data_IF_542241333285
#
_entry.id   IF_542241333285
#
_cell.length_a   1.000
_cell.length_b   1.000
_cell.length_c   1.000
_cell.angle_alpha   90.00
_cell.angle_beta   90.00
_cell.angle_gamma   90.00
#
_symmetry.space_group_name_H-M   'P 1'
#
loop_
_entity.id
_entity.type
_entity.pdbx_description
1 polymer ?
2 polymer ?
3 polymer ?
4 non-polymer ?
5 non-polymer ?
6 non-polymer ?
7 water ?
#
# COMPACT_ATOMS: atom_id res chain seq x y z
N UNK A 1 6.16 -15.81 12.74
CA UNK A 1 5.04 -15.91 11.81
C UNK A 1 5.47 -16.04 10.36
N UNK A 2 4.51 -15.89 9.43
CA UNK A 2 4.75 -15.95 7.98
C UNK A 2 5.42 -14.67 7.50
N UNK A 3 6.15 -14.73 6.37
CA UNK A 3 6.85 -13.56 5.84
C UNK A 3 6.84 -13.50 4.32
N UNK A 4 7.09 -12.30 3.76
CA UNK A 4 7.07 -12.18 2.33
C UNK A 4 8.04 -11.12 1.85
N UNK A 5 8.47 -11.26 0.59
CA UNK A 5 9.32 -10.24 -0.06
C UNK A 5 8.62 -9.94 -1.37
N UNK A 6 8.40 -8.64 -1.67
CA UNK A 6 7.68 -8.30 -2.91
C UNK A 6 8.31 -7.08 -3.53
N UNK A 7 8.37 -7.04 -4.87
CA UNK A 7 8.82 -5.88 -5.64
C UNK A 7 7.65 -5.43 -6.49
N UNK A 8 7.46 -4.11 -6.59
CA UNK A 8 6.36 -3.53 -7.35
C UNK A 8 6.96 -2.58 -8.35
N UNK A 9 6.50 -2.60 -9.59
CA UNK A 9 7.07 -1.75 -10.65
C UNK A 9 5.94 -1.12 -11.40
N UNK A 10 6.07 0.17 -11.68
CA UNK A 10 5.06 0.91 -12.47
C UNK A 10 5.83 1.75 -13.50
N UNK A 11 5.41 1.68 -14.75
CA UNK A 11 5.99 2.47 -15.82
C UNK A 11 4.83 3.17 -16.52
N UNK A 12 4.95 4.50 -16.74
CA UNK A 12 3.85 5.28 -17.34
C UNK A 12 4.41 6.02 -18.52
N UNK A 13 3.89 5.77 -19.71
CA UNK A 13 4.45 6.44 -20.90
C UNK A 13 4.17 7.94 -20.93
N UNK A 14 5.08 8.73 -21.54
CA UNK A 14 4.96 10.19 -21.69
C UNK A 14 5.10 10.47 -23.17
N UNK A 15 3.97 10.35 -23.89
CA UNK A 15 4.02 10.45 -25.36
C UNK A 15 4.49 11.79 -25.94
N UNK A 16 4.30 12.88 -25.22
CA UNK A 16 4.71 14.20 -25.69
C UNK A 16 6.22 14.33 -25.88
N UNK A 17 7.01 13.84 -24.91
CA UNK A 17 8.46 13.93 -24.98
C UNK A 17 9.13 13.02 -23.95
N UNK A 18 10.11 12.27 -24.42
CA UNK A 18 10.98 11.46 -23.56
C UNK A 18 10.46 10.09 -23.18
N UNK A 19 11.19 9.47 -22.26
CA UNK A 19 10.95 8.11 -21.82
C UNK A 19 9.89 8.03 -20.71
N UNK A 20 9.39 6.80 -20.42
CA UNK A 20 8.35 6.66 -19.40
C UNK A 20 8.85 7.01 -18.00
N UNK A 21 7.93 7.38 -17.11
CA UNK A 21 8.22 7.58 -15.69
C UNK A 21 8.25 6.15 -15.12
N UNK A 22 9.34 5.76 -14.47
CA UNK A 22 9.46 4.41 -13.89
C UNK A 22 9.70 4.47 -12.37
N UNK A 23 8.85 3.77 -11.59
CA UNK A 23 8.97 3.70 -10.12
C UNK A 23 8.98 2.25 -9.67
N UNK A 24 10.04 1.86 -8.91
CA UNK A 24 10.17 0.49 -8.37
C UNK A 24 10.33 0.59 -6.87
N UNK A 25 9.65 -0.31 -6.12
CA UNK A 25 9.72 -0.35 -4.66
C UNK A 25 9.82 -1.82 -4.22
N UNK A 26 10.68 -2.10 -3.23
CA UNK A 26 10.81 -3.44 -2.66
C UNK A 26 10.32 -3.43 -1.22
N UNK A 27 9.65 -4.51 -0.81
CA UNK A 27 9.11 -4.65 0.55
C UNK A 27 9.49 -5.96 1.16
N UNK A 28 9.70 -5.95 2.49
CA UNK A 28 9.79 -7.16 3.31
C UNK A 28 8.56 -7.03 4.21
N UNK A 29 7.58 -7.95 4.04
CA UNK A 29 6.30 -7.83 4.76
C UNK A 29 5.70 -6.44 4.48
N UNK A 30 5.42 -5.62 5.52
CA UNK A 30 4.85 -4.27 5.31
C UNK A 30 5.88 -3.16 5.39
N UNK A 31 7.16 -3.51 5.22
CA UNK A 31 8.23 -2.51 5.34
C UNK A 31 8.90 -2.30 4.01
N UNK A 32 8.82 -1.08 3.46
CA UNK A 32 9.54 -0.74 2.23
C UNK A 32 11.03 -0.72 2.56
N UNK A 33 11.89 -1.34 1.71
CA UNK A 33 13.31 -1.32 2.04
C UNK A 33 14.19 -0.71 0.94
N UNK A 34 13.69 -0.65 -0.32
CA UNK A 34 14.48 -0.11 -1.44
C UNK A 34 13.52 0.61 -2.34
N UNK A 35 14.06 1.52 -3.15
CA UNK A 35 13.30 2.27 -4.14
C UNK A 35 14.17 2.73 -5.29
N UNK A 36 13.53 2.92 -6.45
CA UNK A 36 14.18 3.52 -7.62
C UNK A 36 13.11 4.39 -8.26
N UNK A 37 13.46 5.61 -8.56
CA UNK A 37 12.51 6.49 -9.24
C UNK A 37 13.29 7.11 -10.38
N UNK A 38 12.84 6.91 -11.65
CA UNK A 38 13.54 7.46 -12.83
C UNK A 38 13.62 8.98 -12.81
N UNK A 39 12.71 9.68 -12.05
CA UNK A 39 12.75 11.14 -11.94
C UNK A 39 13.74 11.70 -10.88
N UNK A 40 14.26 10.83 -10.00
CA UNK A 40 15.18 11.26 -8.93
C UNK A 40 16.61 11.44 -9.48
N UNK A 41 17.42 12.19 -8.75
CA UNK A 41 18.79 12.53 -9.14
C UNK A 41 19.81 11.40 -9.06
N UNK A 42 19.70 10.47 -8.08
CA UNK A 42 20.75 9.45 -7.92
C UNK A 42 20.94 8.56 -9.12
N UNK A 43 19.81 8.14 -9.76
CA UNK A 43 19.80 7.13 -10.83
C UNK A 43 20.32 5.82 -10.27
N UNK A 44 20.06 5.59 -8.98
CA UNK A 44 20.49 4.34 -8.34
C UNK A 44 19.37 3.72 -7.54
N UNK A 45 19.49 2.44 -7.26
CA UNK A 45 18.58 1.81 -6.30
C UNK A 45 19.01 2.43 -4.96
N UNK A 46 18.04 2.93 -4.17
CA UNK A 46 18.34 3.59 -2.89
C UNK A 46 17.78 2.80 -1.70
N UNK A 47 18.45 2.89 -0.53
CA UNK A 47 17.91 2.23 0.68
C UNK A 47 16.79 3.04 1.32
N UNK A 48 15.83 2.35 1.95
CA UNK A 48 14.70 2.98 2.66
C UNK A 48 14.50 2.39 4.08
N UNK A 49 15.37 1.45 4.50
CA UNK A 49 15.36 0.85 5.84
C UNK A 49 16.80 0.78 6.36
N UNK A 50 17.04 0.97 7.68
CA UNK A 50 18.44 0.96 8.17
C UNK A 50 19.17 -0.38 8.00
N UNK A 51 18.45 -1.49 8.10
CA UNK A 51 19.05 -2.82 7.99
C UNK A 51 19.53 -3.19 6.57
N UNK A 52 19.17 -2.42 5.55
CA UNK A 52 19.64 -2.73 4.20
C UNK A 52 20.91 -1.88 3.89
N UNK A 53 21.09 -0.76 4.59
CA UNK A 53 22.21 0.18 4.42
C UNK A 53 23.58 -0.48 4.58
N UNK A 54 23.65 -1.52 5.40
CA UNK A 54 24.85 -2.32 5.69
C UNK A 54 25.35 -3.15 4.49
N UNK A 55 24.49 -3.34 3.45
CA UNK A 55 24.94 -4.08 2.26
C UNK A 55 26.03 -3.26 1.54
N UNK A 56 27.04 -3.95 1.06
CA UNK A 56 28.17 -3.31 0.40
C UNK A 56 27.93 -2.75 -0.99
N UNK A 57 29.00 -2.19 -1.60
CA UNK A 57 28.89 -1.59 -2.94
C UNK A 57 28.50 -2.55 -4.04
N UNK A 58 28.89 -3.84 -3.94
CA UNK A 58 28.56 -4.82 -4.98
C UNK A 58 27.04 -5.03 -5.02
N UNK A 59 26.39 -4.97 -3.85
CA UNK A 59 24.94 -5.14 -3.76
C UNK A 59 24.27 -3.98 -4.49
N UNK A 60 24.62 -2.71 -4.14
CA UNK A 60 24.02 -1.52 -4.71
C UNK A 60 24.28 -1.36 -6.19
N UNK A 61 25.49 -1.76 -6.66
CA UNK A 61 25.83 -1.73 -8.09
C UNK A 61 24.95 -2.72 -8.85
N UNK A 62 24.81 -3.94 -8.29
CA UNK A 62 24.00 -5.01 -8.85
C UNK A 62 22.52 -4.68 -8.88
N UNK A 63 21.96 -4.16 -7.75
CA UNK A 63 20.52 -3.79 -7.72
C UNK A 63 20.23 -2.61 -8.68
N UNK A 64 21.17 -1.66 -8.80
CA UNK A 64 21.00 -0.54 -9.77
C UNK A 64 20.99 -1.05 -11.22
N UNK A 65 21.94 -1.93 -11.57
CA UNK A 65 22.00 -2.46 -12.94
C UNK A 65 20.67 -3.22 -13.23
N UNK A 66 20.20 -4.03 -12.27
CA UNK A 66 18.98 -4.82 -12.52
C UNK A 66 17.74 -3.99 -12.63
N UNK A 67 17.60 -2.99 -11.77
CA UNK A 67 16.42 -2.13 -11.78
C UNK A 67 16.36 -1.27 -13.06
N UNK A 68 17.55 -0.86 -13.57
CA UNK A 68 17.60 -0.11 -14.84
C UNK A 68 17.26 -1.05 -16.01
N UNK A 69 17.65 -2.33 -15.92
CA UNK A 69 17.30 -3.33 -16.92
C UNK A 69 15.78 -3.57 -16.88
N UNK A 70 15.16 -3.57 -15.66
CA UNK A 70 13.69 -3.72 -15.56
C UNK A 70 13.02 -2.48 -16.19
N UNK A 71 13.58 -1.28 -15.94
CA UNK A 71 13.05 -0.04 -16.55
C UNK A 71 13.06 -0.16 -18.07
N UNK A 72 14.17 -0.63 -18.67
CA UNK A 72 14.21 -0.71 -20.13
C UNK A 72 13.25 -1.73 -20.70
N UNK A 73 13.05 -2.86 -20.02
CA UNK A 73 12.03 -3.86 -20.48
C UNK A 73 10.64 -3.23 -20.48
N UNK A 74 10.29 -2.46 -19.41
CA UNK A 74 8.98 -1.82 -19.35
C UNK A 74 8.79 -0.79 -20.47
N UNK A 75 9.88 -0.05 -20.79
CA UNK A 75 9.81 0.91 -21.90
C UNK A 75 9.49 0.14 -23.21
N UNK A 76 10.21 -0.95 -23.47
CA UNK A 76 9.96 -1.75 -24.68
C UNK A 76 8.53 -2.32 -24.63
N UNK A 77 8.11 -2.90 -23.47
CA UNK A 77 6.74 -3.44 -23.28
C UNK A 77 5.64 -2.44 -23.61
N UNK A 78 5.79 -1.17 -23.19
CA UNK A 78 4.76 -0.14 -23.50
C UNK A 78 4.58 -0.01 -25.00
N UNK A 79 5.69 -0.01 -25.75
CA UNK A 79 5.68 -0.01 -27.22
C UNK A 79 5.08 -1.29 -27.79
N UNK A 80 5.45 -2.48 -27.23
CA UNK A 80 4.87 -3.77 -27.71
C UNK A 80 3.34 -3.82 -27.56
N UNK A 81 2.84 -3.48 -26.37
CA UNK A 81 1.41 -3.49 -26.03
C UNK A 81 0.61 -2.50 -26.85
N UNK A 82 1.20 -1.31 -27.13
CA UNK A 82 0.54 -0.30 -27.95
C UNK A 82 0.25 -0.92 -29.33
N UNK A 83 1.18 -1.73 -29.84
CA UNK A 83 1.05 -2.46 -31.10
C UNK A 83 0.04 -3.59 -31.03
N UNK A 84 0.10 -4.46 -29.99
CA UNK A 84 -0.87 -5.56 -29.80
C UNK A 84 -2.30 -5.03 -29.73
N UNK A 85 -2.51 -3.87 -29.07
CA UNK A 85 -3.83 -3.30 -28.89
C UNK A 85 -4.22 -2.28 -29.95
N UNK A 86 -3.36 -2.11 -30.97
CA UNK A 86 -3.59 -1.15 -32.06
C UNK A 86 -3.95 0.27 -31.52
N UNK A 87 -3.15 0.76 -30.57
CA UNK A 87 -3.39 2.07 -29.97
C UNK A 87 -2.47 3.12 -30.59
N UNK A 88 -2.89 4.38 -30.57
CA UNK A 88 -2.11 5.50 -31.13
C UNK A 88 -0.94 5.89 -30.22
N UNK A 89 0.02 6.64 -30.74
CA UNK A 89 1.16 7.11 -29.96
C UNK A 89 0.83 8.36 -29.14
N UNK A 90 -0.44 8.80 -29.14
CA UNK A 90 -0.90 10.03 -28.48
C UNK A 90 -1.25 9.94 -26.97
N UNK A 91 -1.75 8.80 -26.54
CA UNK A 91 -2.18 8.64 -25.15
C UNK A 91 -1.12 8.05 -24.25
N UNK A 92 -1.27 8.29 -22.97
CA UNK A 92 -0.39 7.74 -21.96
C UNK A 92 -0.95 6.36 -21.52
N UNK A 93 -0.07 5.37 -21.32
CA UNK A 93 -0.53 4.03 -20.88
C UNK A 93 0.36 3.58 -19.73
N UNK A 94 -0.09 2.55 -19.00
CA UNK A 94 0.65 2.09 -17.82
C UNK A 94 0.88 0.61 -17.83
N UNK A 95 2.09 0.21 -17.42
CA UNK A 95 2.40 -1.21 -17.25
C UNK A 95 2.78 -1.36 -15.77
N UNK A 96 2.25 -2.39 -15.11
CA UNK A 96 2.56 -2.67 -13.71
C UNK A 96 2.98 -4.11 -13.63
N UNK A 97 3.95 -4.40 -12.77
CA UNK A 97 4.48 -5.74 -12.54
C UNK A 97 4.73 -5.92 -11.05
N UNK A 98 4.48 -7.10 -10.54
CA UNK A 98 4.71 -7.43 -9.14
C UNK A 98 5.22 -8.84 -9.11
N UNK A 99 6.25 -9.09 -8.33
CA UNK A 99 6.75 -10.45 -8.15
C UNK A 99 7.30 -10.61 -6.76
N UNK A 100 7.40 -11.85 -6.29
CA UNK A 100 7.93 -12.09 -4.97
C UNK A 100 7.60 -13.46 -4.43
N UNK A 101 7.99 -13.69 -3.19
CA UNK A 101 7.83 -14.99 -2.56
C UNK A 101 7.28 -14.84 -1.16
N UNK A 102 6.64 -15.92 -0.68
CA UNK A 102 6.09 -16.04 0.66
C UNK A 102 6.78 -17.23 1.32
N UNK A 103 7.10 -17.11 2.62
CA UNK A 103 7.68 -18.19 3.44
C UNK A 103 6.80 -18.35 4.67
N UNK A 104 6.76 -19.58 5.22
CA UNK A 104 5.99 -19.85 6.44
C UNK A 104 6.77 -19.55 7.70
N UNK A 105 6.25 -20.01 8.86
CA UNK A 105 6.87 -19.83 10.18
C UNK A 105 8.25 -20.48 10.29
N UNK A 106 8.54 -21.49 9.44
CA UNK A 106 9.83 -22.18 9.40
C UNK A 106 10.84 -21.49 8.44
N UNK A 107 10.37 -20.42 7.74
CA UNK A 107 11.12 -19.63 6.73
C UNK A 107 11.38 -20.43 5.45
N UNK A 108 10.53 -21.44 5.19
CA UNK A 108 10.63 -22.25 3.98
C UNK A 108 9.58 -21.78 2.98
N UNK A 109 9.91 -21.89 1.68
CA UNK A 109 9.08 -21.50 0.54
C UNK A 109 7.64 -21.97 0.66
N UNK A 110 6.70 -21.03 0.49
CA UNK A 110 5.28 -21.35 0.54
C UNK A 110 4.65 -21.05 -0.80
N UNK A 111 4.91 -19.86 -1.34
CA UNK A 111 4.27 -19.46 -2.59
C UNK A 111 5.15 -18.43 -3.34
N UNK A 112 5.02 -18.39 -4.66
CA UNK A 112 5.73 -17.41 -5.50
C UNK A 112 4.74 -16.71 -6.42
N UNK A 113 5.04 -15.46 -6.84
CA UNK A 113 4.15 -14.70 -7.72
C UNK A 113 4.95 -13.97 -8.74
N UNK A 114 4.36 -13.71 -9.90
CA UNK A 114 4.98 -12.89 -10.95
C UNK A 114 3.86 -12.56 -11.90
N UNK A 115 3.38 -11.31 -11.83
CA UNK A 115 2.22 -10.93 -12.67
C UNK A 115 2.30 -9.52 -13.17
N UNK A 116 1.61 -9.27 -14.28
CA UNK A 116 1.56 -8.01 -15.03
C UNK A 116 0.17 -7.52 -15.23
N UNK A 117 0.08 -6.19 -15.38
CA UNK A 117 -1.18 -5.53 -15.73
C UNK A 117 -0.89 -4.50 -16.79
N UNK A 118 -1.86 -4.25 -17.67
CA UNK A 118 -1.74 -3.18 -18.67
C UNK A 118 -2.95 -2.30 -18.51
N UNK A 119 -2.73 -0.99 -18.36
CA UNK A 119 -3.80 -0.03 -18.10
C UNK A 119 -4.74 -0.47 -16.94
N UNK A 120 -4.15 -1.04 -15.88
CA UNK A 120 -4.89 -1.43 -14.69
C UNK A 120 -5.68 -2.71 -14.76
N UNK A 121 -5.53 -3.49 -15.84
CA UNK A 121 -6.26 -4.76 -15.93
C UNK A 121 -5.23 -5.90 -16.06
N UNK A 122 -5.57 -7.09 -15.53
CA UNK A 122 -4.71 -8.28 -15.63
C UNK A 122 -4.32 -8.50 -17.08
N UNK A 123 -3.03 -8.75 -17.29
CA UNK A 123 -2.48 -9.05 -18.59
C UNK A 123 -2.02 -10.52 -18.60
N UNK A 124 -0.92 -10.83 -17.88
CA UNK A 124 -0.42 -12.21 -17.79
C UNK A 124 0.08 -12.45 -16.35
N UNK A 125 -0.07 -13.69 -15.85
CA UNK A 125 0.35 -14.02 -14.50
C UNK A 125 0.89 -15.46 -14.47
N UNK A 126 1.91 -15.68 -13.67
CA UNK A 126 2.48 -17.01 -13.47
C UNK A 126 1.52 -17.77 -12.52
N UNK A 127 1.05 -18.99 -12.92
CA UNK A 127 0.15 -19.81 -12.07
C UNK A 127 0.87 -20.25 -10.80
N UNK A 128 0.12 -20.68 -9.76
CA UNK A 128 0.70 -21.10 -8.49
C UNK A 128 1.70 -22.28 -8.62
N UNK A 129 1.56 -23.13 -9.65
CA UNK A 129 2.50 -24.26 -9.90
C UNK A 129 3.91 -23.74 -10.31
N UNK A 130 4.02 -22.44 -10.72
CA UNK A 130 5.25 -21.79 -11.19
C UNK A 130 5.75 -22.44 -12.49
N UNK A 131 4.82 -23.00 -13.27
CA UNK A 131 5.15 -23.67 -14.54
C UNK A 131 4.38 -23.11 -15.71
N UNK A 132 3.14 -22.66 -15.46
CA UNK A 132 2.22 -22.22 -16.51
C UNK A 132 1.82 -20.75 -16.32
N UNK A 133 1.19 -20.21 -17.37
CA UNK A 133 0.74 -18.83 -17.48
C UNK A 133 -0.76 -18.69 -17.67
N UNK A 134 -1.32 -17.66 -17.05
CA UNK A 134 -2.73 -17.26 -17.23
C UNK A 134 -2.67 -15.97 -18.05
N UNK A 135 -3.20 -16.00 -19.26
CA UNK A 135 -3.27 -14.90 -20.22
C UNK A 135 -4.70 -14.45 -20.24
N UNK A 136 -4.94 -13.19 -19.88
CA UNK A 136 -6.31 -12.69 -19.79
C UNK A 136 -7.03 -12.56 -21.15
N UNK A 137 -6.27 -12.33 -22.22
CA UNK A 137 -6.86 -12.08 -23.54
C UNK A 137 -5.95 -12.55 -24.64
N UNK A 138 -6.32 -12.32 -25.89
CA UNK A 138 -5.53 -12.78 -27.04
C UNK A 138 -4.17 -12.07 -27.17
N UNK A 139 -4.06 -10.80 -26.75
CA UNK A 139 -2.75 -10.12 -26.78
C UNK A 139 -1.81 -10.82 -25.77
N UNK A 140 -2.29 -11.10 -24.56
CA UNK A 140 -1.50 -11.82 -23.55
C UNK A 140 -1.19 -13.25 -24.00
N UNK A 141 -2.07 -13.85 -24.83
CA UNK A 141 -1.85 -15.21 -25.38
C UNK A 141 -0.58 -15.22 -26.27
N UNK A 142 -0.36 -14.15 -27.03
CA UNK A 142 0.85 -13.94 -27.88
C UNK A 142 2.10 -13.93 -26.99
N UNK A 143 2.06 -13.22 -25.82
CA UNK A 143 3.18 -13.17 -24.87
C UNK A 143 3.40 -14.55 -24.26
N UNK A 144 2.29 -15.25 -23.92
CA UNK A 144 2.39 -16.59 -23.30
C UNK A 144 3.14 -17.53 -24.24
N UNK A 145 2.75 -17.55 -25.52
CA UNK A 145 3.40 -18.38 -26.54
C UNK A 145 4.89 -18.09 -26.66
N UNK A 146 5.29 -16.80 -26.56
CA UNK A 146 6.72 -16.45 -26.59
C UNK A 146 7.41 -16.92 -25.34
N UNK A 147 6.79 -16.73 -24.15
CA UNK A 147 7.44 -17.11 -22.89
C UNK A 147 7.59 -18.63 -22.71
N UNK A 148 6.68 -19.41 -23.32
CA UNK A 148 6.73 -20.87 -23.27
C UNK A 148 7.92 -21.36 -24.11
N UNK A 149 8.07 -20.81 -25.33
CA UNK A 149 9.19 -21.15 -26.21
C UNK A 149 10.56 -20.75 -25.62
N UNK A 150 10.61 -19.78 -24.68
CA UNK A 150 11.84 -19.26 -24.08
C UNK A 150 12.21 -19.73 -22.65
N UNK A 151 11.55 -20.75 -22.06
CA UNK A 151 11.90 -21.25 -20.69
C UNK A 151 11.77 -20.17 -19.60
N UNK A 152 10.91 -19.15 -19.82
CA UNK A 152 10.79 -18.03 -18.86
C UNK A 152 10.37 -18.53 -17.49
N UNK A 153 9.30 -19.33 -17.41
CA UNK A 153 8.83 -19.85 -16.14
C UNK A 153 9.89 -20.66 -15.41
N UNK A 154 10.74 -21.40 -16.12
CA UNK A 154 11.81 -22.20 -15.47
C UNK A 154 12.73 -21.29 -14.64
N UNK A 155 13.19 -20.17 -15.25
CA UNK A 155 14.09 -19.21 -14.62
C UNK A 155 13.41 -18.51 -13.46
N UNK A 156 12.12 -18.16 -13.66
CA UNK A 156 11.32 -17.50 -12.62
C UNK A 156 11.13 -18.40 -11.43
N UNK A 157 10.79 -19.67 -11.67
CA UNK A 157 10.63 -20.63 -10.57
C UNK A 157 11.95 -20.79 -9.78
N UNK A 158 13.10 -20.82 -10.48
CA UNK A 158 14.39 -20.95 -9.80
C UNK A 158 14.66 -19.74 -8.92
N UNK A 159 14.34 -18.53 -9.43
CA UNK A 159 14.50 -17.30 -8.65
C UNK A 159 13.54 -17.30 -7.44
N UNK A 160 12.26 -17.57 -7.68
CA UNK A 160 11.22 -17.52 -6.63
C UNK A 160 11.39 -18.52 -5.49
N UNK A 161 11.84 -19.72 -5.80
CA UNK A 161 12.02 -20.79 -4.80
C UNK A 161 13.41 -20.75 -4.15
N UNK A 162 14.39 -20.20 -4.86
CA UNK A 162 15.76 -20.12 -4.37
C UNK A 162 16.21 -18.76 -3.93
N UNK A 163 16.76 -17.98 -4.88
CA UNK A 163 17.29 -16.63 -4.66
C UNK A 163 16.35 -15.77 -3.82
N UNK A 164 15.06 -15.68 -4.21
CA UNK A 164 14.06 -14.85 -3.50
C UNK A 164 14.01 -15.22 -2.02
N UNK A 165 13.80 -16.52 -1.74
CA UNK A 165 13.71 -17.09 -0.39
C UNK A 165 15.00 -16.87 0.42
N UNK A 166 16.16 -17.11 -0.20
CA UNK A 166 17.45 -16.96 0.46
C UNK A 166 17.74 -15.56 0.89
N UNK A 167 17.43 -14.57 0.04
CA UNK A 167 17.66 -13.17 0.39
C UNK A 167 16.66 -12.69 1.41
N UNK A 168 15.42 -13.21 1.34
CA UNK A 168 14.40 -12.88 2.36
C UNK A 168 14.87 -13.30 3.76
N UNK A 169 15.40 -14.53 3.87
CA UNK A 169 15.92 -15.01 5.16
C UNK A 169 17.05 -14.10 5.66
N UNK A 170 17.96 -13.68 4.76
CA UNK A 170 19.05 -12.77 5.11
C UNK A 170 18.53 -11.43 5.66
N UNK A 171 17.55 -10.81 4.95
CA UNK A 171 16.97 -9.52 5.36
C UNK A 171 16.29 -9.67 6.71
N UNK A 172 15.54 -10.76 6.90
CA UNK A 172 14.85 -11.05 8.17
C UNK A 172 15.83 -11.10 9.36
N UNK A 173 17.02 -11.67 9.14
CA UNK A 173 18.10 -11.79 10.15
C UNK A 173 18.76 -10.44 10.40
N UNK A 174 19.19 -9.75 9.35
CA UNK A 174 19.79 -8.42 9.48
C UNK A 174 18.85 -7.39 10.07
N UNK A 175 17.57 -7.48 9.73
CA UNK A 175 16.58 -6.55 10.25
C UNK A 175 15.75 -7.10 11.38
N UNK A 176 16.24 -8.15 12.09
CA UNK A 176 15.48 -8.83 13.15
C UNK A 176 14.88 -7.91 14.22
N UNK A 177 15.58 -6.86 14.65
CA UNK A 177 15.10 -5.94 15.70
C UNK A 177 13.72 -5.30 15.37
N UNK A 178 13.44 -5.01 14.07
CA UNK A 178 12.13 -4.44 13.66
C UNK A 178 11.31 -5.47 12.89
N UNK A 179 11.91 -6.15 11.88
CA UNK A 179 11.20 -7.11 11.01
C UNK A 179 10.59 -8.29 11.72
N UNK A 180 11.26 -8.78 12.79
CA UNK A 180 10.75 -9.94 13.54
C UNK A 180 10.01 -9.54 14.81
N UNK A 181 9.83 -8.24 15.04
CA UNK A 181 9.10 -7.71 16.19
C UNK A 181 7.65 -7.44 15.75
N UNK A 182 6.64 -7.96 16.50
CA UNK A 182 5.25 -7.63 16.16
C UNK A 182 4.86 -6.50 17.12
N UNK A 183 4.16 -5.47 16.64
CA UNK A 183 3.70 -4.38 17.50
C UNK A 183 2.19 -4.57 17.64
N UNK A 184 1.75 -5.02 18.83
CA UNK A 184 0.33 -5.22 19.12
C UNK A 184 -0.41 -3.88 19.08
N UNK A 185 -1.65 -3.82 18.60
CA UNK A 185 -2.36 -2.52 18.57
C UNK A 185 -2.63 -1.94 19.94
N UNK A 186 -2.46 -0.63 20.07
CA UNK A 186 -2.82 0.11 21.28
C UNK A 186 -4.29 0.48 21.01
N UNK A 187 -5.20 -0.02 21.84
CA UNK A 187 -6.62 0.14 21.60
C UNK A 187 -7.32 1.04 22.61
N UNK A 188 -8.35 1.76 22.15
CA UNK A 188 -9.18 2.58 23.03
C UNK A 188 -10.52 2.81 22.36
N UNK A 189 -11.50 3.23 23.15
CA UNK A 189 -12.86 3.49 22.67
C UNK A 189 -13.22 4.94 22.90
N UNK A 190 -13.79 5.60 21.88
CA UNK A 190 -14.26 6.99 21.99
C UNK A 190 -15.77 6.95 21.78
N UNK A 191 -16.46 8.00 22.26
CA UNK A 191 -17.93 8.11 22.26
C UNK A 191 -18.31 9.46 21.71
N UNK A 192 -19.16 9.48 20.66
CA UNK A 192 -19.57 10.73 20.00
C UNK A 192 -21.08 10.79 19.88
N UNK A 193 -21.74 11.57 20.73
CA UNK A 193 -23.20 11.70 20.65
C UNK A 193 -23.62 12.22 19.27
N UNK A 194 -24.64 11.59 18.66
CA UNK A 194 -25.15 12.03 17.35
C UNK A 194 -26.48 12.80 17.53
N UNK A 195 -27.01 12.82 18.80
CA UNK A 195 -28.26 13.41 19.31
C UNK A 195 -28.35 13.11 20.82
N UNK A 196 -29.48 13.47 21.48
CA UNK A 196 -29.66 13.17 22.91
C UNK A 196 -30.12 11.72 23.14
N UNK A 197 -30.42 10.95 22.06
CA UNK A 197 -30.85 9.55 22.24
C UNK A 197 -29.99 8.51 21.47
N UNK A 198 -28.96 8.95 20.72
CA UNK A 198 -28.07 8.04 19.96
C UNK A 198 -26.62 8.54 20.01
N UNK A 199 -25.66 7.60 19.96
CA UNK A 199 -24.23 7.91 19.98
C UNK A 199 -23.45 6.93 19.10
N UNK A 200 -22.29 7.36 18.61
CA UNK A 200 -21.38 6.50 17.84
C UNK A 200 -20.32 6.06 18.87
N UNK A 201 -20.02 4.76 18.92
CA UNK A 201 -18.91 4.27 19.75
C UNK A 201 -17.88 3.94 18.68
N UNK A 202 -16.65 4.39 18.82
CA UNK A 202 -15.61 4.15 17.82
C UNK A 202 -14.48 3.43 18.52
N UNK A 203 -14.10 2.28 17.97
CA UNK A 203 -13.07 1.42 18.54
C UNK A 203 -11.79 1.63 17.74
N UNK A 204 -10.74 2.10 18.38
CA UNK A 204 -9.48 2.40 17.67
C UNK A 204 -8.40 1.36 17.89
N UNK A 205 -7.59 1.10 16.86
CA UNK A 205 -6.41 0.23 16.95
C UNK A 205 -5.28 1.06 16.33
N UNK A 206 -4.28 1.43 17.14
CA UNK A 206 -3.22 2.30 16.68
C UNK A 206 -1.87 1.67 16.83
N UNK A 207 -0.90 2.15 16.04
CA UNK A 207 0.51 1.83 16.17
C UNK A 207 0.83 0.35 16.03
N UNK A 208 0.11 -0.37 15.16
CA UNK A 208 0.38 -1.79 15.09
C UNK A 208 1.19 -2.16 13.86
N UNK A 209 1.77 -3.37 13.91
CA UNK A 209 2.58 -3.94 12.85
C UNK A 209 2.63 -5.46 13.04
N UNK A 210 2.39 -6.28 12.00
CA UNK A 210 2.09 -5.93 10.59
C UNK A 210 0.69 -5.34 10.40
N UNK A 211 0.40 -4.93 9.16
CA UNK A 211 -0.86 -4.25 8.83
C UNK A 211 -2.11 -5.11 9.02
N UNK A 212 -2.00 -6.42 8.86
CA UNK A 212 -3.16 -7.33 8.99
C UNK A 212 -3.81 -7.23 10.38
N UNK A 213 -5.15 -7.01 10.43
CA UNK A 213 -5.88 -6.85 11.69
C UNK A 213 -7.38 -7.11 11.43
N UNK A 214 -8.11 -7.51 12.46
CA UNK A 214 -9.57 -7.66 12.36
C UNK A 214 -10.23 -6.95 13.54
N UNK A 215 -11.23 -6.10 13.25
CA UNK A 215 -11.99 -5.37 14.26
C UNK A 215 -13.42 -5.72 13.99
N UNK A 216 -14.12 -6.22 15.01
CA UNK A 216 -15.53 -6.62 14.82
C UNK A 216 -16.35 -6.14 16.02
N UNK A 217 -17.62 -5.82 15.79
CA UNK A 217 -18.52 -5.40 16.87
C UNK A 217 -19.46 -6.52 17.19
N UNK A 218 -19.83 -6.62 18.46
CA UNK A 218 -20.83 -7.58 18.89
C UNK A 218 -21.84 -6.85 19.76
N UNK A 219 -23.10 -7.31 19.75
CA UNK A 219 -24.16 -6.78 20.60
C UNK A 219 -24.73 -7.98 21.34
N UNK A 220 -24.66 -7.92 22.68
CA UNK A 220 -25.10 -8.98 23.57
C UNK A 220 -24.44 -10.32 23.18
N UNK A 221 -23.17 -10.25 22.75
CA UNK A 221 -22.37 -11.41 22.35
C UNK A 221 -22.69 -12.01 20.99
N UNK A 222 -23.35 -11.25 20.10
CA UNK A 222 -23.71 -11.67 18.75
C UNK A 222 -23.10 -10.67 17.75
N UNK A 223 -22.59 -11.14 16.62
CA UNK A 223 -21.98 -10.28 15.61
C UNK A 223 -22.92 -9.20 15.11
N UNK A 224 -22.40 -7.98 14.99
CA UNK A 224 -23.19 -6.83 14.53
C UNK A 224 -22.49 -6.20 13.34
N UNK A 225 -23.18 -6.10 12.22
CA UNK A 225 -22.67 -5.48 10.99
C UNK A 225 -23.55 -4.27 10.59
N UNK A 226 -24.84 -4.28 10.97
CA UNK A 226 -25.70 -3.12 10.69
C UNK A 226 -25.33 -1.91 11.58
N UNK A 227 -25.45 -0.68 11.01
CA UNK A 227 -25.13 0.61 11.66
C UNK A 227 -23.65 0.66 12.08
N UNK A 228 -22.82 -0.05 11.31
CA UNK A 228 -21.40 -0.18 11.52
C UNK A 228 -20.66 0.53 10.39
N UNK A 229 -19.44 1.03 10.67
CA UNK A 229 -18.55 1.62 9.67
C UNK A 229 -17.11 1.18 10.02
N UNK A 230 -16.38 0.66 9.04
CA UNK A 230 -15.02 0.16 9.21
C UNK A 230 -14.14 0.85 8.20
N UNK A 231 -13.15 1.66 8.64
CA UNK A 231 -12.26 2.33 7.67
C UNK A 231 -11.20 1.37 7.17
N UNK A 232 -10.64 1.63 5.97
CA UNK A 232 -9.54 0.82 5.43
C UNK A 232 -8.31 1.03 6.36
N UNK A 233 -7.51 -0.01 6.61
CA UNK A 233 -6.26 0.12 7.38
C UNK A 233 -5.36 1.17 6.69
N UNK A 234 -4.74 2.04 7.46
CA UNK A 234 -3.98 3.14 6.91
C UNK A 234 -2.65 3.31 7.59
N UNK A 235 -1.64 3.79 6.85
CA UNK A 235 -0.30 3.95 7.45
C UNK A 235 -0.25 5.14 8.37
N UNK A 236 0.45 5.01 9.50
CA UNK A 236 0.60 6.11 10.43
C UNK A 236 1.69 7.06 9.91
N UNK A 237 2.63 6.55 9.12
CA UNK A 237 3.75 7.33 8.58
C UNK A 237 5.06 7.06 9.30
N UNK A 238 5.03 6.33 10.43
CA UNK A 238 6.23 5.97 11.19
C UNK A 238 6.53 4.47 11.07
N UNK A 239 5.91 3.80 10.08
CA UNK A 239 6.10 2.36 9.85
C UNK A 239 4.99 1.49 10.43
N UNK A 240 4.15 2.08 11.32
CA UNK A 240 3.03 1.34 11.91
C UNK A 240 1.71 1.68 11.17
N UNK A 241 0.62 1.00 11.55
CA UNK A 241 -0.68 1.17 10.93
C UNK A 241 -1.76 1.54 11.90
N UNK A 242 -2.91 2.03 11.37
CA UNK A 242 -4.07 2.41 12.16
C UNK A 242 -5.35 1.84 11.54
N UNK A 243 -6.40 1.67 12.35
CA UNK A 243 -7.74 1.31 11.87
C UNK A 243 -8.75 1.66 12.96
N UNK A 244 -9.99 1.94 12.56
CA UNK A 244 -11.07 2.06 13.52
C UNK A 244 -12.34 1.43 12.96
N UNK A 245 -13.23 1.03 13.86
CA UNK A 245 -14.55 0.44 13.51
C UNK A 245 -15.55 1.18 14.41
N UNK A 246 -16.71 1.58 13.90
CA UNK A 246 -17.66 2.31 14.74
C UNK A 246 -19.05 1.71 14.63
N UNK A 247 -19.90 1.94 15.64
CA UNK A 247 -21.29 1.48 15.66
C UNK A 247 -22.15 2.59 16.25
N UNK A 248 -23.33 2.77 15.67
CA UNK A 248 -24.31 3.72 16.18
C UNK A 248 -25.22 2.93 17.13
N UNK A 249 -25.40 3.45 18.34
CA UNK A 249 -26.18 2.79 19.38
C UNK A 249 -27.18 3.72 20.04
N UNK A 250 -28.27 3.18 20.64
CA UNK A 250 -29.17 4.03 21.42
C UNK A 250 -28.45 4.46 22.71
N UNK A 251 -28.48 5.76 23.02
CA UNK A 251 -27.85 6.24 24.25
C UNK A 251 -28.41 5.53 25.48
N UNK A 252 -27.50 5.12 26.36
CA UNK A 252 -27.83 4.36 27.56
C UNK A 252 -27.66 2.86 27.39
N UNK A 253 -27.51 2.39 26.13
CA UNK A 253 -27.35 0.94 25.83
C UNK A 253 -25.90 0.54 25.45
N UNK A 254 -24.93 1.44 25.70
CA UNK A 254 -23.53 1.25 25.33
C UNK A 254 -22.91 -0.03 25.83
N UNK A 255 -23.26 -0.45 27.07
CA UNK A 255 -22.68 -1.65 27.70
C UNK A 255 -23.03 -2.97 27.02
N UNK A 256 -24.02 -3.01 26.10
CA UNK A 256 -24.36 -4.25 25.38
C UNK A 256 -23.33 -4.48 24.25
N UNK A 257 -22.61 -3.43 23.87
CA UNK A 257 -21.71 -3.47 22.72
C UNK A 257 -20.24 -3.68 23.08
N UNK A 258 -19.60 -4.61 22.37
CA UNK A 258 -18.19 -4.89 22.60
C UNK A 258 -17.44 -4.91 21.27
N UNK A 259 -16.21 -4.36 21.27
CA UNK A 259 -15.34 -4.37 20.09
C UNK A 259 -14.30 -5.48 20.30
N UNK A 260 -14.03 -6.28 19.27
CA UNK A 260 -13.10 -7.42 19.37
C UNK A 260 -11.92 -7.22 18.41
N UNK A 261 -10.71 -7.24 18.94
CA UNK A 261 -9.50 -6.96 18.13
C UNK A 261 -8.63 -8.21 17.98
N UNK A 262 -8.34 -8.60 16.75
CA UNK A 262 -7.48 -9.74 16.48
C UNK A 262 -6.26 -9.27 15.72
N UNK A 263 -5.09 -9.66 16.19
CA UNK A 263 -3.84 -9.27 15.54
C UNK A 263 -2.76 -10.27 15.94
N UNK A 264 -1.81 -10.52 15.03
CA UNK A 264 -0.66 -11.41 15.25
C UNK A 264 0.14 -11.10 16.52
N UNK A 265 0.18 -9.83 16.92
CA UNK A 265 0.86 -9.42 18.13
C UNK A 265 0.08 -9.69 19.42
N UNK A 266 -1.17 -10.19 19.32
CA UNK A 266 -1.99 -10.48 20.51
C UNK A 266 -2.13 -12.01 20.72
N UNK A 267 -1.62 -12.59 21.83
CA UNK A 267 -1.81 -14.03 22.08
C UNK A 267 -3.29 -14.42 22.10
N UNK A 268 -4.14 -13.56 22.70
CA UNK A 268 -5.59 -13.75 22.73
C UNK A 268 -6.25 -12.46 22.19
N UNK A 269 -7.41 -12.52 21.50
CA UNK A 269 -8.04 -11.28 21.04
C UNK A 269 -8.43 -10.35 22.19
N UNK A 270 -8.43 -9.03 21.94
CA UNK A 270 -8.81 -8.05 22.95
C UNK A 270 -10.32 -7.76 22.83
N UNK A 271 -10.97 -7.44 23.98
CA UNK A 271 -12.38 -7.05 24.02
C UNK A 271 -12.40 -5.68 24.68
N UNK A 272 -13.09 -4.73 24.05
CA UNK A 272 -13.24 -3.34 24.49
C UNK A 272 -14.72 -3.07 24.72
N UNK A 273 -15.02 -2.30 25.78
CA UNK A 273 -16.37 -1.86 26.16
C UNK A 273 -16.28 -0.39 26.52
N UNK A 274 -17.35 0.39 26.28
CA UNK A 274 -17.32 1.80 26.60
C UNK A 274 -17.36 1.97 28.13
N UNK A 275 -16.45 2.80 28.68
CA UNK A 275 -16.40 3.08 30.12
C UNK A 275 -17.31 4.32 30.37
N UNK A 276 -18.54 4.15 30.90
CA UNK A 276 -19.42 5.31 31.07
C UNK A 276 -19.21 6.10 32.36
N UNK A 277 -18.81 7.40 32.22
CA UNK A 277 -18.54 8.44 33.24
C UNK A 277 -17.30 9.27 32.88
N UNK B 2 -11.71 1.64 -17.21
CA UNK B 2 -10.35 2.18 -17.33
C UNK B 2 -9.94 3.04 -16.13
N UNK B 3 -10.92 3.72 -15.49
CA UNK B 3 -10.66 4.69 -14.43
C UNK B 3 -11.36 4.43 -13.08
N UNK B 4 -10.58 4.50 -11.99
CA UNK B 4 -11.07 4.31 -10.63
C UNK B 4 -10.76 5.54 -9.82
N UNK B 5 -11.75 6.02 -9.07
CA UNK B 5 -11.66 7.26 -8.30
C UNK B 5 -10.90 7.03 -7.00
N UNK B 6 -10.11 8.00 -6.51
CA UNK B 6 -9.44 7.76 -5.23
C UNK B 6 -10.37 7.76 -4.03
N UNK B 7 -10.04 6.93 -3.04
CA UNK B 7 -10.67 6.93 -1.71
C UNK B 7 -9.70 7.85 -0.93
N UNK B 8 -10.19 8.63 0.02
CA UNK B 8 -9.32 9.57 0.73
C UNK B 8 -9.58 9.43 2.21
N UNK B 9 -8.52 9.47 3.01
CA UNK B 9 -8.63 9.53 4.47
C UNK B 9 -7.66 10.62 4.88
N UNK B 10 -8.10 11.53 5.74
CA UNK B 10 -7.30 12.64 6.29
C UNK B 10 -7.26 12.40 7.79
N UNK B 11 -6.09 12.32 8.38
CA UNK B 11 -5.98 11.98 9.79
C UNK B 11 -4.61 12.33 10.32
N UNK B 12 -4.44 12.29 11.65
CA UNK B 12 -3.14 12.59 12.25
C UNK B 12 -2.43 11.30 12.62
N UNK B 13 -1.11 11.33 12.63
CA UNK B 13 -0.28 10.18 13.00
C UNK B 13 -0.52 9.76 14.46
N UNK B 14 -0.71 10.74 15.37
CA UNK B 14 -0.91 10.49 16.81
C UNK B 14 -2.24 11.13 17.23
N UNK B 15 -2.94 10.62 18.30
CA UNK B 15 -4.19 11.28 18.73
C UNK B 15 -3.93 12.74 19.05
N UNK B 16 -4.68 13.61 18.38
CA UNK B 16 -4.47 15.04 18.42
C UNK B 16 -4.79 15.71 19.75
N UNK B 17 -3.89 16.61 20.15
CA UNK B 17 -4.01 17.51 21.31
C UNK B 17 -3.63 18.89 20.85
N UNK B 18 -4.47 19.90 21.13
CA UNK B 18 -4.12 21.28 20.72
C UNK B 18 -2.79 21.71 21.34
N UNK B 19 -1.93 22.31 20.53
CA UNK B 19 -0.59 22.76 20.96
C UNK B 19 0.49 21.70 20.99
N UNK B 20 0.14 20.45 20.62
CA UNK B 20 1.14 19.39 20.60
C UNK B 20 1.48 19.02 19.17
N UNK B 21 2.75 19.20 18.80
CA UNK B 21 3.30 18.89 17.48
C UNK B 21 2.85 17.47 17.04
N UNK B 22 2.49 17.33 15.75
CA UNK B 22 1.95 16.09 15.20
C UNK B 22 2.24 16.00 13.68
N UNK B 23 1.63 15.02 12.98
CA UNK B 23 1.85 14.88 11.53
C UNK B 23 0.49 14.67 10.93
N UNK B 24 0.18 15.42 9.89
CA UNK B 24 -1.09 15.40 9.17
C UNK B 24 -0.87 14.56 7.94
N UNK B 25 -1.77 13.57 7.76
CA UNK B 25 -1.68 12.60 6.68
C UNK B 25 -2.85 12.66 5.81
N UNK B 26 -2.62 12.44 4.50
CA UNK B 26 -3.72 12.27 3.54
C UNK B 26 -3.40 11.02 2.75
N UNK B 27 -4.16 9.95 3.01
CA UNK B 27 -3.91 8.65 2.39
C UNK B 27 -4.88 8.53 1.24
N UNK B 28 -4.37 8.46 0.01
CA UNK B 28 -5.20 8.33 -1.21
C UNK B 28 -5.00 6.95 -1.78
N UNK B 29 -6.08 6.23 -2.05
CA UNK B 29 -5.95 4.85 -2.49
C UNK B 29 -7.06 4.42 -3.47
N UNK B 30 -6.92 3.25 -4.07
CA UNK B 30 -7.94 2.69 -4.96
C UNK B 30 -8.08 3.39 -6.29
N UNK B 31 -7.10 4.18 -6.71
CA UNK B 31 -7.22 4.95 -7.94
C UNK B 31 -6.43 4.40 -9.14
N UNK B 32 -6.83 4.79 -10.35
CA UNK B 32 -6.19 4.45 -11.62
C UNK B 32 -6.70 5.43 -12.67
N UNK B 33 -5.86 6.11 -13.50
CA UNK B 33 -4.38 6.02 -13.61
C UNK B 33 -3.62 6.65 -12.42
N UNK B 34 -2.27 6.53 -12.40
CA UNK B 34 -1.45 6.97 -11.28
C UNK B 34 -1.32 8.47 -11.11
N UNK B 35 -1.43 9.27 -12.20
CA UNK B 35 -1.29 10.72 -12.09
C UNK B 35 -2.37 11.26 -11.15
N UNK B 36 -1.96 11.99 -10.11
CA UNK B 36 -2.87 12.55 -9.11
C UNK B 36 -2.23 13.80 -8.51
N UNK B 37 -3.06 14.79 -8.16
CA UNK B 37 -2.63 16.00 -7.47
C UNK B 37 -3.20 15.98 -6.06
N UNK B 38 -2.34 16.06 -5.05
CA UNK B 38 -2.80 16.04 -3.66
C UNK B 38 -2.15 17.20 -2.96
N UNK B 39 -2.96 18.05 -2.32
CA UNK B 39 -2.49 19.17 -1.52
C UNK B 39 -3.01 19.06 -0.09
N UNK B 40 -2.18 19.41 0.90
CA UNK B 40 -2.69 19.51 2.28
C UNK B 40 -2.96 21.00 2.51
N UNK B 41 -4.09 21.34 3.13
CA UNK B 41 -4.48 22.74 3.31
C UNK B 41 -4.54 23.13 4.79
N UNK B 42 -4.23 24.40 5.08
CA UNK B 42 -4.33 25.00 6.42
C UNK B 42 -5.16 26.26 6.20
N UNK B 43 -6.40 26.28 6.73
CA UNK B 43 -7.36 27.38 6.59
C UNK B 43 -7.69 27.72 5.12
N UNK B 44 -7.66 26.69 4.26
CA UNK B 44 -7.95 26.83 2.83
C UNK B 44 -6.76 27.12 1.95
N UNK B 45 -5.58 27.32 2.53
CA UNK B 45 -4.35 27.62 1.83
C UNK B 45 -3.38 26.44 1.81
N UNK B 46 -2.75 26.21 0.64
CA UNK B 46 -1.79 25.13 0.40
C UNK B 46 -0.56 25.16 1.30
N UNK B 47 -0.24 24.02 1.93
CA UNK B 47 0.95 23.90 2.78
C UNK B 47 2.07 23.54 1.82
N UNK B 48 3.21 24.22 1.96
CA UNK B 48 4.36 24.08 1.08
C UNK B 48 5.25 22.86 1.33
N UNK B 49 5.61 22.58 2.59
CA UNK B 49 6.55 21.46 2.89
C UNK B 49 5.85 20.08 2.99
N UNK B 50 5.27 19.58 1.88
CA UNK B 50 4.51 18.31 1.92
C UNK B 50 5.30 17.21 1.20
N UNK B 51 5.51 16.08 1.89
CA UNK B 51 6.23 14.93 1.30
C UNK B 51 5.23 13.81 0.97
N UNK B 52 5.67 12.85 0.16
CA UNK B 52 4.79 11.72 -0.18
C UNK B 52 5.59 10.45 -0.34
N UNK B 53 4.93 9.30 -0.16
CA UNK B 53 5.56 7.98 -0.25
C UNK B 53 5.82 7.64 -1.73
N UNK B 54 6.58 6.58 -1.96
CA UNK B 54 6.82 6.10 -3.33
C UNK B 54 5.58 5.34 -3.78
N UNK B 55 5.14 5.63 -5.00
CA UNK B 55 3.96 4.99 -5.61
C UNK B 55 4.06 3.47 -5.51
N UNK B 56 2.97 2.85 -5.05
CA UNK B 56 2.86 1.39 -5.01
C UNK B 56 1.40 1.06 -5.29
N UNK B 57 1.04 -0.23 -5.31
CA UNK B 57 -0.32 -0.62 -5.65
C UNK B 57 -0.77 -1.89 -4.93
N UNK B 58 -2.06 -2.13 -4.95
CA UNK B 58 -2.69 -3.28 -4.31
C UNK B 58 -2.80 -4.47 -5.26
N UNK B 59 -3.29 -5.61 -4.74
CA UNK B 59 -3.53 -6.85 -5.49
C UNK B 59 -4.35 -6.55 -6.77
N UNK B 60 -5.37 -5.69 -6.67
CA UNK B 60 -6.24 -5.31 -7.79
C UNK B 60 -5.63 -4.27 -8.72
N UNK B 61 -4.32 -3.94 -8.55
CA UNK B 61 -3.57 -3.00 -9.36
C UNK B 61 -3.86 -1.51 -9.09
N UNK B 62 -4.83 -1.19 -8.23
CA UNK B 62 -5.14 0.22 -7.97
C UNK B 62 -4.02 0.82 -7.07
N UNK B 63 -3.67 2.08 -7.30
CA UNK B 63 -2.55 2.73 -6.65
C UNK B 63 -2.86 3.30 -5.27
N UNK B 64 -1.81 3.52 -4.45
CA UNK B 64 -1.96 4.22 -3.18
C UNK B 64 -0.73 5.06 -2.89
N UNK B 65 -0.95 6.17 -2.19
CA UNK B 65 0.09 7.13 -1.79
C UNK B 65 -0.28 7.76 -0.48
N UNK B 66 0.72 8.13 0.31
CA UNK B 66 0.50 8.85 1.54
C UNK B 66 1.21 10.19 1.37
N UNK B 67 0.49 11.28 1.61
CA UNK B 67 1.00 12.65 1.61
C UNK B 67 1.00 13.09 3.07
N UNK B 68 2.08 13.74 3.52
CA UNK B 68 2.20 14.07 4.94
C UNK B 68 3.06 15.31 5.19
N UNK B 69 2.77 15.95 6.32
CA UNK B 69 3.49 17.13 6.78
C UNK B 69 3.33 17.26 8.29
N UNK B 70 4.27 17.93 8.95
CA UNK B 70 4.21 18.23 10.38
C UNK B 70 3.18 19.30 10.59
N UNK B 71 2.43 19.27 11.70
CA UNK B 71 1.46 20.34 12.02
C UNK B 71 1.21 20.39 13.51
N UNK B 72 0.62 21.46 13.98
CA UNK B 72 0.25 21.57 15.38
C UNK B 72 -1.22 21.87 15.39
N UNK B 73 -2.08 20.91 15.80
CA UNK B 73 -3.50 21.21 15.90
C UNK B 73 -3.78 22.34 16.92
N UNK B 74 -4.77 23.18 16.64
CA UNK B 74 -5.21 24.27 17.54
C UNK B 74 -6.73 24.33 17.49
N UNK B 75 -7.35 25.16 18.36
CA UNK B 75 -8.79 25.34 18.34
C UNK B 75 -9.26 26.15 17.12
N UNK B 76 -8.42 27.08 16.63
CA UNK B 76 -8.82 27.96 15.52
C UNK B 76 -8.42 27.50 14.11
N UNK B 77 -7.42 26.63 13.98
CA UNK B 77 -7.02 26.25 12.61
C UNK B 77 -7.80 25.09 12.03
N UNK B 78 -8.09 25.21 10.73
CA UNK B 78 -8.81 24.22 9.95
C UNK B 78 -7.83 23.51 9.01
N UNK B 79 -7.87 22.17 8.94
CA UNK B 79 -6.98 21.41 8.04
C UNK B 79 -7.78 20.55 7.10
N UNK B 80 -7.25 20.30 5.90
CA UNK B 80 -7.95 19.50 4.90
C UNK B 80 -6.98 18.93 3.88
N UNK B 81 -7.48 18.02 3.05
CA UNK B 81 -6.74 17.42 1.96
C UNK B 81 -7.56 17.73 0.71
N UNK B 82 -6.91 18.23 -0.34
CA UNK B 82 -7.55 18.56 -1.61
C UNK B 82 -7.00 17.62 -2.70
N UNK B 83 -7.88 16.86 -3.34
CA UNK B 83 -7.47 15.86 -4.31
C UNK B 83 -8.01 16.12 -5.71
N UNK B 84 -7.15 16.06 -6.71
CA UNK B 84 -7.60 16.17 -8.08
C UNK B 84 -7.13 14.97 -8.88
N UNK B 85 -8.02 14.43 -9.71
CA UNK B 85 -7.74 13.24 -10.51
C UNK B 85 -8.62 13.26 -11.77
N UNK B 86 -8.22 12.53 -12.82
CA UNK B 86 -8.96 12.48 -14.10
C UNK B 86 -10.42 12.01 -13.93
N UNK B 87 -10.70 11.21 -12.89
CA UNK B 87 -12.05 10.71 -12.56
C UNK B 87 -12.93 11.76 -11.85
N UNK B 88 -12.35 12.89 -11.42
CA UNK B 88 -13.06 13.93 -10.68
C UNK B 88 -13.34 15.17 -11.54
N UNK B 89 -14.60 15.66 -11.52
CA UNK B 89 -14.98 16.84 -12.29
C UNK B 89 -14.43 18.11 -11.64
N UNK B 90 -14.35 18.10 -10.31
CA UNK B 90 -13.88 19.20 -9.48
C UNK B 90 -12.94 18.65 -8.38
N UNK B 91 -11.96 19.44 -7.86
CA UNK B 91 -11.13 18.93 -6.75
C UNK B 91 -11.97 18.53 -5.54
N UNK B 92 -11.63 17.38 -4.94
CA UNK B 92 -12.35 16.85 -3.78
C UNK B 92 -11.63 17.32 -2.49
N UNK B 93 -12.36 17.98 -1.59
CA UNK B 93 -11.81 18.48 -0.33
C UNK B 93 -12.36 17.67 0.82
N UNK B 94 -11.47 17.02 1.59
CA UNK B 94 -11.88 16.24 2.77
C UNK B 94 -11.29 16.96 3.98
N UNK B 95 -12.13 17.44 4.89
CA UNK B 95 -11.68 18.17 6.09
C UNK B 95 -11.16 17.21 7.14
N UNK B 96 -10.14 17.63 7.88
CA UNK B 96 -9.62 16.83 8.99
C UNK B 96 -10.52 16.96 10.21
N UNK B 97 -10.92 15.82 10.77
CA UNK B 97 -11.68 15.73 11.99
C UNK B 97 -10.87 14.80 12.92
N UNK B 98 -10.40 15.34 14.04
CA UNK B 98 -9.54 14.61 14.99
C UNK B 98 -10.18 13.32 15.55
N UNK B 99 -11.50 13.19 15.46
CA UNK B 99 -12.23 12.02 15.94
C UNK B 99 -12.28 10.88 14.90
N UNK B 100 -11.66 11.06 13.71
CA UNK B 100 -11.69 10.06 12.63
C UNK B 100 -10.32 9.81 11.95
N UNK C 1 16.76 -9.13 -3.13
CA UNK C 1 17.34 -8.79 -4.43
C UNK C 1 16.37 -9.01 -5.58
N UNK C 2 16.53 -8.21 -6.63
CA UNK C 2 15.76 -8.33 -7.86
C UNK C 2 16.16 -9.56 -8.63
N UNK C 3 15.28 -10.01 -9.55
CA UNK C 3 15.67 -11.11 -10.43
C UNK C 3 16.55 -10.52 -11.54
N UNK C 4 17.27 -11.39 -12.25
CA UNK C 4 18.18 -10.93 -13.32
C UNK C 4 17.75 -11.60 -14.65
N UNK C 5 16.43 -11.67 -14.90
CA UNK C 5 15.79 -12.40 -16.00
C UNK C 5 15.25 -11.51 -17.12
N UNK C 6 15.61 -11.85 -18.37
CA UNK C 6 15.09 -11.17 -19.56
C UNK C 6 13.68 -11.73 -19.84
N UNK C 7 12.63 -10.90 -19.69
CA UNK C 7 11.26 -11.33 -19.93
C UNK C 7 10.44 -10.22 -20.59
N UNK C 8 10.58 -10.12 -21.93
CA UNK C 8 9.88 -9.12 -22.76
C UNK C 8 8.47 -9.57 -23.14
N UNK C 9 7.48 -8.64 -23.07
CA UNK C 9 6.09 -8.96 -23.43
C UNK C 9 5.92 -9.19 -24.96
#
# INVERSE_FOLDING_TARGET
GSHSMRYFFTSVSRPGRGEPRFIAVGYVDDTQFVRFDSDAASQRMEPRAPWIEQEGPEYWDGETRKVKAHSQTHRVDLGTLRGYYNQSEAGSHTVQRMYGCDVGSDWRFLRGYHQYAYDGKDYIALKEDLRSWTAADMAAQTTKHKWEAAHVAEQLRAYLEGTCVEWLRRYLENGKETLQRTDAPKTHMTHHAVSDHEATLRCWALSFYPAEITLTWQRDGEDQTQDTELVETRPAGDGTFQKWAAVVVPSGQEQRYTCHVQHEGLPKPLTLRWEPS
MIQRTPKIQVYSRHPAENGKSNFLNCYVSGFHPSDIEVDLLKNGERIEKVEHSDLSFSKDWSFYLLYYTEFTPTEKDEYACRVNHVTLSQPKIVKWDRDM
VLNDILSRL
#
